data_IF_747425722556
#
_entry.id   IF_747425722556
#
_cell.length_a   1.000
_cell.length_b   1.000
_cell.length_c   1.000
_cell.angle_alpha   90.00
_cell.angle_beta   90.00
_cell.angle_gamma   90.00
#
_symmetry.space_group_name_H-M   'P 1'
#
loop_
_entity.id
_entity.type
_entity.pdbx_description
1 polymer ?
#
# COMPACT_ATOMS: atom_id res chain seq x y z
N UNK A 1 -12.88 4.85 -8.67
CA UNK A 1 -12.56 5.06 -7.43
C UNK A 1 -12.70 3.17 -7.25
N UNK A 2 -11.91 3.05 -5.98
CA UNK A 2 -12.33 1.26 -5.11
C UNK A 2 -12.23 1.56 -4.25
N UNK A 3 -13.27 0.59 -3.61
CA UNK A 3 -13.39 0.45 -1.77
C UNK A 3 -13.65 -0.67 -1.75
N UNK A 4 -12.78 -1.27 -0.72
CA UNK A 4 -12.72 -2.53 -0.28
C UNK A 4 -12.86 -2.23 1.65
N UNK A 5 -13.52 -3.53 2.11
CA UNK A 5 -13.73 -3.57 3.66
C UNK A 5 -12.83 -4.32 3.94
N UNK A 6 -12.22 -4.30 5.15
CA UNK A 6 -11.36 -5.42 6.27
C UNK A 6 -12.22 -5.69 6.81
N UNK A 7 -12.57 -7.04 7.32
CA UNK A 7 -13.44 -7.60 8.41
C UNK A 7 -13.24 -7.18 9.78
N UNK A 8 -11.99 -7.09 9.93
CA UNK A 8 -11.51 -6.86 11.43
C UNK A 8 -10.17 -5.82 11.19
N UNK A 9 -10.76 -4.43 11.64
CA UNK A 9 -9.68 -3.75 11.81
C UNK A 9 -8.46 -4.01 12.53
N UNK A 10 -8.67 -5.00 13.77
CA UNK A 10 -7.33 -5.65 14.59
C UNK A 10 -6.66 -6.40 13.54
N UNK A 11 -7.06 -6.38 12.39
CA UNK A 11 -5.67 -7.19 11.08
C UNK A 11 -4.54 -6.26 10.79
N UNK A 12 -5.46 -5.32 10.80
CA UNK A 12 -4.02 -4.08 9.87
C UNK A 12 -3.02 -3.45 11.26
N UNK A 13 -1.91 -4.12 10.90
CA UNK A 13 -0.44 -3.57 11.73
C UNK A 13 -0.14 -1.93 10.73
N UNK A 14 0.14 -0.99 11.92
CA UNK A 14 -0.01 0.63 11.61
C UNK A 14 1.45 0.59 11.71
N UNK A 15 2.09 1.03 11.08
CA UNK A 15 3.55 0.89 10.89
C UNK A 15 4.30 2.55 11.78
N UNK A 16 4.34 2.65 12.31
CA UNK A 16 4.91 3.87 13.23
C UNK A 16 6.22 4.21 12.64
N UNK A 17 6.01 5.65 11.73
CA UNK A 17 6.90 6.30 11.38
C UNK A 17 8.55 6.22 11.73
N UNK A 18 8.42 6.38 13.48
CA UNK A 18 10.06 6.68 13.91
C UNK A 18 10.47 5.33 14.03
N UNK A 19 9.43 3.87 14.11
CA UNK A 19 10.18 2.57 13.72
C UNK A 19 11.01 2.02 12.92
N UNK A 20 10.74 2.68 11.63
CA UNK A 20 11.17 2.60 10.32
C UNK A 20 13.02 2.93 10.73
N UNK A 21 13.54 1.53 9.94
CA UNK A 21 15.05 1.63 10.36
C UNK A 21 16.04 3.08 9.79
N UNK A 22 15.10 3.34 8.47
CA UNK A 22 16.06 4.59 7.60
C UNK A 22 14.89 5.77 7.26
N UNK A 23 14.68 6.71 8.33
CA UNK A 23 13.81 7.82 8.06
C UNK A 23 14.06 8.13 6.39
N UNK A 24 14.96 8.04 6.05
CA UNK A 24 15.05 8.62 4.20
C UNK A 24 14.15 7.60 3.71
N UNK A 25 13.42 6.21 4.19
CA UNK A 25 12.78 5.66 3.04
C UNK A 25 11.26 5.85 2.79
N UNK A 26 11.09 6.75 4.28
CA UNK A 26 9.74 7.92 3.95
C UNK A 26 9.81 9.20 2.23
N UNK A 27 10.97 8.82 2.17
CA UNK A 27 10.79 10.38 0.66
C UNK A 27 10.82 9.65 -0.92
N UNK A 28 10.41 10.27 -1.39
CA UNK A 28 10.14 9.55 -2.91
C UNK A 28 12.00 9.15 -3.26
N UNK A 29 11.78 7.63 -3.94
CA UNK A 29 12.99 7.09 -4.59
C UNK A 29 13.05 6.28 -5.21
N UNK A 30 14.17 5.29 -5.40
CA UNK A 30 14.21 4.18 -6.14
C UNK A 30 14.34 2.96 -4.92
N UNK A 31 13.50 2.03 -4.42
CA UNK A 31 13.62 1.05 -3.32
C UNK A 31 14.87 0.26 -3.05
N UNK A 32 16.02 0.38 -1.99
CA UNK A 32 17.39 -0.48 -1.95
C UNK A 32 16.63 -1.83 -1.53
N UNK A 33 17.55 -2.74 -1.09
CA UNK A 33 17.67 -4.06 -1.10
C UNK A 33 17.18 -3.83 0.55
N UNK A 34 17.33 -2.93 1.52
CA UNK A 34 17.16 -3.07 2.71
C UNK A 34 15.69 -2.71 3.13
N UNK A 35 15.69 -1.83 2.22
CA UNK A 35 13.65 -1.47 2.12
C UNK A 35 13.15 -2.40 1.34
N UNK A 36 13.54 -3.05 0.63
CA UNK A 36 12.42 -4.42 0.11
C UNK A 36 12.42 -5.48 1.33
N UNK A 37 13.39 -5.49 1.86
CA UNK A 37 13.38 -7.14 2.77
C UNK A 37 12.66 -6.22 4.14
N UNK A 38 12.31 -5.52 4.45
CA UNK A 38 11.77 -4.69 5.81
C UNK A 38 10.21 -4.72 5.36
N UNK A 39 9.97 -4.65 3.99
CA UNK A 39 8.51 -4.64 3.33
C UNK A 39 8.12 -6.19 3.68
N UNK A 40 9.21 -7.36 2.88
CA UNK A 40 9.02 -8.61 2.88
C UNK A 40 8.59 -8.99 4.33
N UNK A 41 9.62 -8.27 5.07
CA UNK A 41 9.30 -9.45 6.63
C UNK A 41 8.12 -8.45 7.21
N UNK A 42 7.19 -7.62 6.96
CA UNK A 42 6.22 -6.98 7.39
C UNK A 42 5.34 -7.77 6.60
N UNK A 43 4.91 -8.42 5.65
CA UNK A 43 4.11 -8.86 5.01
C UNK A 43 4.19 -10.00 4.95
N UNK A 44 5.11 -10.90 5.82
CA UNK A 44 5.36 -12.32 6.42
C UNK A 44 4.53 -12.21 7.70
N UNK A 45 4.96 -11.11 8.32
CA UNK A 45 3.91 -11.32 9.95
C UNK A 45 2.64 -10.77 9.76
N UNK A 46 2.31 -9.94 9.00
CA UNK A 46 0.73 -8.98 9.41
C UNK A 46 0.19 -9.39 7.99
N UNK A 47 -1.18 -9.45 8.11
CA UNK A 47 -2.12 -9.84 7.50
C UNK A 47 -2.47 -8.51 6.66
N UNK A 48 -2.49 -7.67 6.82
CA UNK A 48 -2.16 -6.18 6.11
C UNK A 48 -1.48 -4.89 6.75
N UNK A 49 -0.96 -4.11 6.28
CA UNK A 49 0.03 -3.70 6.82
C UNK A 49 -0.06 -1.95 6.30
N UNK A 50 -0.39 -1.22 6.84
CA UNK A 50 -0.87 0.67 6.63
C UNK A 50 0.72 0.87 7.13
N UNK A 51 1.45 1.60 5.89
CA UNK A 51 2.53 1.95 5.33
C UNK A 51 2.69 3.50 5.44
N UNK A 52 3.58 4.53 6.38
CA UNK A 52 3.65 5.87 6.12
C UNK A 52 3.58 6.26 4.07
N UNK A 53 3.03 6.84 3.36
CA UNK A 53 3.34 7.41 2.32
C UNK A 53 4.77 8.58 2.07
N UNK A 54 5.64 7.65 0.95
CA UNK A 54 6.17 8.76 0.71
C UNK A 54 6.51 9.69 0.18
N UNK A 55 5.00 9.63 -0.64
CA UNK A 55 4.57 10.77 -1.52
C UNK A 55 3.41 11.87 -0.77
N UNK A 56 3.00 11.52 0.44
CA UNK A 56 1.67 12.75 0.97
C UNK A 56 2.36 12.39 2.57
N UNK A 57 2.72 13.58 3.28
CA UNK A 57 2.64 13.29 4.72
C UNK A 57 1.59 13.14 5.08
N UNK A 58 1.55 12.52 6.72
CA UNK A 58 0.15 12.11 7.37
C UNK A 58 -0.89 11.34 6.53
N UNK A 59 -0.03 10.46 5.22
CA UNK A 59 -1.07 9.55 4.57
C UNK A 59 -0.41 8.09 4.76
N UNK A 60 -1.47 7.01 4.70
CA UNK A 60 -1.06 5.50 4.57
C UNK A 60 -1.21 5.10 3.71
N UNK A 61 -0.75 4.24 3.09
CA UNK A 61 -0.72 3.14 1.75
C UNK A 61 -1.27 1.42 2.89
N UNK A 62 -2.28 1.40 2.85
CA UNK A 62 -2.66 -0.05 2.47
C UNK A 62 -1.88 -0.95 1.88
N UNK A 63 -0.98 -1.95 2.33
CA UNK A 63 -0.37 -3.02 1.64
C UNK A 63 -0.27 -4.12 2.08
N UNK A 64 -0.99 -5.50 1.16
CA UNK A 64 -0.64 -6.69 1.37
C UNK A 64 -1.43 -7.75 0.33
N UNK A 65 -1.12 -9.52 0.54
CA UNK A 65 -0.82 -10.11 -0.50
C UNK A 65 -2.64 -10.54 -0.75
N UNK A 66 -2.75 -9.68 -1.73
CA UNK A 66 -4.44 -10.47 -1.98
C UNK A 66 -4.73 -11.94 -2.62
N UNK A 67 -3.88 -12.75 -2.35
CA UNK A 67 -4.19 -14.14 -2.47
C UNK A 67 -4.16 -15.06 -1.08
N UNK A 68 -3.37 -14.13 0.21
CA UNK A 68 -3.27 -14.80 1.23
C UNK A 68 -4.28 -14.73 2.53
N UNK A 69 -5.02 -13.98 2.07
CA UNK A 69 -6.33 -13.79 3.39
C UNK A 69 -7.92 -14.08 2.55
N UNK A 70 -8.34 -14.84 1.85
CA UNK A 70 -9.47 -15.21 1.41
C UNK A 70 -10.79 -14.68 2.80
N UNK A 71 -11.88 -14.10 2.50
CA UNK A 71 -12.57 -13.72 3.01
C UNK A 71 -12.16 -12.84 4.39
N UNK A 72 -10.97 -12.02 4.35
CA UNK A 72 -10.11 -10.98 5.26
C UNK A 72 -10.84 -9.76 4.91
N UNK A 73 -10.63 -9.40 3.36
CA UNK A 73 -11.47 -8.34 2.78
C UNK A 73 -12.43 -8.61 1.91
N UNK A 74 -13.27 -7.70 1.55
CA UNK A 74 -14.46 -7.79 0.68
C UNK A 74 -14.38 -6.06 -0.31
N UNK A 75 -14.22 -6.78 -1.67
CA UNK A 75 -14.73 -5.23 -2.39
C UNK A 75 -16.07 -4.81 -1.96
N UNK A 76 -15.78 -3.27 -1.91
CA UNK A 76 -17.50 -2.77 -1.78
C UNK A 76 -18.02 -2.11 -2.98
N UNK A 77 -17.01 -1.51 -3.51
CA UNK A 77 -17.20 -1.29 -5.04
C UNK A 77 -15.99 -0.64 -5.79
N UNK A 78 -16.13 -0.73 -7.02
CA UNK A 78 -14.95 -0.27 -8.36
C UNK A 78 -15.78 0.16 -9.62
N UNK A 79 -14.97 1.24 -9.91
CA UNK A 79 -15.37 2.40 -10.81
C UNK A 79 -14.32 2.29 -11.80
N UNK A 80 -14.72 2.17 -13.03
CA UNK A 80 -13.66 2.20 -14.16
C UNK A 80 -12.81 3.23 -13.82
N UNK A 81 -11.43 3.35 -13.75
CA UNK A 81 -10.67 4.17 -14.13
C UNK A 81 -10.52 5.45 -15.41
N UNK A 82 -11.05 6.45 -15.05
CA UNK A 82 -11.09 7.39 -16.11
C UNK A 82 -9.58 8.07 -16.60
N UNK A 83 -9.05 7.37 -17.69
CA UNK A 83 -7.57 7.91 -17.78
C UNK A 83 -7.82 8.72 -17.94
N UNK A 84 -6.92 10.11 -17.53
CA UNK A 84 -6.59 11.64 -18.09
C UNK A 84 -6.34 11.53 -19.83
N UNK A 85 -6.89 12.13 -20.79
CA UNK A 85 -6.80 11.77 -21.97
C UNK A 85 -5.35 12.25 -22.56
N UNK A 86 -4.73 12.78 -21.47
CA UNK A 86 -3.33 13.70 -21.91
C UNK A 86 -2.05 11.94 -21.45
N UNK A 87 -2.88 11.18 -21.56
CA UNK A 87 -1.86 9.68 -20.83
C UNK A 87 -2.21 8.54 -22.23
N UNK A 88 -3.37 9.06 -22.71
CA UNK A 88 -3.25 8.52 -24.22
C UNK A 88 -2.25 9.25 -24.78
N UNK A 89 -1.63 7.99 -25.77
CA UNK A 89 -0.49 8.32 -26.65
C UNK A 89 -1.24 8.84 -28.22
N UNK A 90 -0.64 9.91 -28.23
CA UNK A 90 -1.35 10.72 -30.15
C UNK A 90 -1.58 9.55 -30.96
N UNK A 91 -2.50 9.19 -31.37
CA UNK A 91 -2.63 8.83 -32.99
C UNK A 91 -1.87 8.79 -33.93
N UNK A 92 -1.28 7.64 -34.56
CA UNK A 92 -0.33 7.69 -35.66
C UNK A 92 -1.24 8.05 -36.94
#
# INVERSE_FOLDING_TARGET
MTAAAIADAGDVYVVDPKSVPNPNWARPGIPGAGQQAYGDDLLRRHRFVAIPSAVSPHSWNLVFLGGAAPAAYALKFQESFALDTRLHPPGT
#
